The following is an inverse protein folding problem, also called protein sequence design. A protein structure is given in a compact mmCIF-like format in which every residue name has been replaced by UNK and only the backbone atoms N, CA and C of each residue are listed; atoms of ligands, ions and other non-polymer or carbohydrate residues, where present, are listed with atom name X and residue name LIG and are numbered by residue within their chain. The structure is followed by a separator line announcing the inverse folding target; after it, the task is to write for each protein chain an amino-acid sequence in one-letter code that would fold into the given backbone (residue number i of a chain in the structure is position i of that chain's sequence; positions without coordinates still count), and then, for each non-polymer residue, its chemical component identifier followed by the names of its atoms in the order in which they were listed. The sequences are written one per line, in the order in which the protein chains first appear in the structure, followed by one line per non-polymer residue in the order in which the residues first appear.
data_IF_807932231364
#
_entry.id   IF_807932231364
#
_cell.length_a   1.000
_cell.length_b   1.000
_cell.length_c   1.000
_cell.angle_alpha   90.00
_cell.angle_beta   90.00
_cell.angle_gamma   90.00
#
_symmetry.space_group_name_H-M   'P 1'
#
loop_
_entity.id
_entity.type
_entity.pdbx_description
1 polymer ?
#
# COMPACT_ATOMS: atom_id res chain seq x y z
N UNK A 1 -20.04 -4.44 9.06
CA UNK A 1 -19.34 -4.99 9.59
C UNK A 1 -18.21 -4.21 9.71
N UNK A 2 -16.91 -4.15 10.58
CA UNK A 2 -15.44 -3.88 10.56
C UNK A 2 -14.92 -5.10 11.19
N UNK A 3 -13.77 -5.37 10.48
CA UNK A 3 -12.73 -6.31 10.89
C UNK A 3 -11.34 -5.74 10.98
N UNK A 4 -10.99 -5.55 12.52
CA UNK A 4 -9.59 -4.85 13.18
C UNK A 4 -8.46 -5.43 13.25
N UNK A 5 -7.73 -5.24 12.42
CA UNK A 5 -6.57 -6.21 12.06
C UNK A 5 -5.36 -5.76 12.39
N UNK A 6 -4.10 -6.72 12.84
CA UNK A 6 -2.93 -6.71 13.11
C UNK A 6 -2.08 -6.60 11.47
N UNK A 7 -1.26 -5.57 10.73
CA UNK A 7 -0.37 -5.56 9.89
C UNK A 7 0.84 -7.14 10.51
N UNK A 8 0.71 -7.92 9.99
CA UNK A 8 2.29 -9.09 10.33
C UNK A 8 3.11 -8.40 9.82
N UNK A 9 3.10 -8.32 8.57
CA UNK A 9 4.55 -8.21 7.69
C UNK A 9 4.93 -7.02 7.08
N UNK A 10 6.34 -6.14 6.86
CA UNK A 10 6.28 -4.68 6.71
C UNK A 10 5.86 -4.49 5.35
N UNK A 11 5.09 -3.27 4.63
CA UNK A 11 4.74 -2.74 3.74
C UNK A 11 5.42 -1.73 2.70
N UNK A 12 5.88 -1.86 1.54
CA UNK A 12 6.74 -0.71 0.84
C UNK A 12 6.37 -0.86 -0.55
N UNK A 13 5.56 0.56 -0.72
CA UNK A 13 4.92 0.80 -2.20
C UNK A 13 5.52 0.72 -3.47
N UNK A 14 7.23 0.83 -3.15
CA UNK A 14 8.03 0.91 -4.44
C UNK A 14 7.68 -0.47 -5.47
N UNK A 15 7.33 -1.79 -4.69
CA UNK A 15 6.98 -2.88 -5.63
C UNK A 15 5.13 -3.49 -4.99
N UNK A 16 3.87 -3.13 -5.64
CA UNK A 16 3.03 -4.30 -5.89
C UNK A 16 3.14 -5.52 -5.11
N UNK A 17 2.76 -6.11 -4.17
CA UNK A 17 2.88 -7.19 -3.40
C UNK A 17 1.80 -7.97 -2.43
N UNK A 18 1.53 -9.01 -1.85
CA UNK A 18 1.19 -9.25 -0.84
C UNK A 18 1.17 -9.24 0.62
N UNK A 19 0.41 -8.88 1.18
CA UNK A 19 0.68 -9.05 3.01
C UNK A 19 -0.48 -9.84 3.80
N UNK A 20 -0.19 -9.85 4.69
CA UNK A 20 -0.95 -10.77 5.86
C UNK A 20 -1.01 -9.73 6.77
N UNK A 21 -2.81 -9.35 7.10
CA UNK A 21 -2.90 -9.04 8.69
C UNK A 21 -3.88 -10.24 9.49
N UNK A 22 -3.55 -10.15 10.57
CA UNK A 22 -4.16 -10.92 11.69
C UNK A 22 -5.03 -10.19 12.66
N UNK A 23 -6.29 -11.03 12.56
CA UNK A 23 -7.76 -10.41 13.29
C UNK A 23 -7.32 -9.65 14.74
N UNK A 24 -7.32 -9.00 15.35
CA UNK A 24 -7.13 -9.00 16.59
C UNK A 24 -8.31 -9.28 17.71
N UNK A 25 -10.02 -9.25 17.19
CA UNK A 25 -10.99 -9.94 18.14
C UNK A 25 -11.90 -10.58 17.22
N UNK A 26 -12.45 -11.11 18.16
CA UNK A 26 -13.64 -12.11 17.53
C UNK A 26 -14.95 -11.30 17.33
N UNK A 27 -15.43 -11.32 15.86
CA UNK A 27 -16.46 -10.75 15.38
C UNK A 27 -17.60 -12.00 15.47
N UNK A 28 -18.66 -11.36 16.07
CA UNK A 28 -19.85 -11.94 16.05
C UNK A 28 -20.94 -11.61 15.57
N UNK A 29 -21.49 -12.17 15.09
CA UNK A 29 -22.49 -12.54 14.28
C UNK A 29 -23.81 -11.33 14.50
N UNK A 30 -24.67 -10.75 13.63
CA UNK A 30 -25.26 -9.49 13.72
C UNK A 30 -26.46 -9.80 15.04
N UNK A 31 -26.41 -11.35 15.23
CA UNK A 31 -27.80 -11.76 16.05
C UNK A 31 -27.14 -11.80 17.77
N UNK A 32 -25.39 -11.79 17.90
CA UNK A 32 -25.00 -12.04 19.00
C UNK A 32 -24.93 -13.71 19.41
N UNK A 33 -24.95 -14.45 18.11
CA UNK A 33 -25.15 -16.15 18.91
C UNK A 33 -23.72 -16.60 18.68
N UNK A 34 -23.30 -16.34 17.49
CA UNK A 34 -21.74 -17.24 16.68
C UNK A 34 -20.51 -16.26 16.73
N UNK A 35 -19.29 -16.70 16.92
CA UNK A 35 -18.45 -16.06 16.34
C UNK A 35 -18.49 -16.36 14.89
N UNK A 36 -18.08 -15.39 13.85
CA UNK A 36 -17.57 -15.28 12.70
C UNK A 36 -16.42 -16.14 12.07
N UNK A 37 -15.99 -14.69 12.99
CA UNK A 37 -14.36 -14.83 12.75
C UNK A 37 -13.85 -14.32 13.52
N UNK A 38 -13.22 -15.36 14.36
CA UNK A 38 -12.30 -15.39 15.30
C UNK A 38 -11.21 -14.93 15.26
N UNK A 39 -10.64 -14.08 16.05
CA UNK A 39 -9.70 -13.89 16.74
C UNK A 39 -7.94 -14.66 15.98
N UNK A 40 -7.22 -13.81 15.70
CA UNK A 40 -6.00 -14.49 15.20
C UNK A 40 -6.36 -15.13 13.82
N UNK A 41 -7.20 -15.17 12.92
CA UNK A 41 -7.81 -15.09 11.51
C UNK A 41 -6.72 -14.42 11.11
N UNK A 42 -6.07 -15.62 9.59
CA UNK A 42 -4.70 -14.36 9.20
C UNK A 42 -5.79 -14.11 7.92
N UNK A 43 -5.94 -12.56 7.15
CA UNK A 43 -6.05 -12.11 5.86
C UNK A 43 -5.14 -11.73 5.27
N UNK A 44 -5.59 -12.38 3.70
CA UNK A 44 -4.67 -12.49 2.98
C UNK A 44 -4.81 -10.93 2.02
N UNK A 45 -3.93 -10.00 1.99
CA UNK A 45 -4.55 -8.90 0.64
C UNK A 45 -3.20 -8.45 -0.07
N UNK A 46 -3.62 -7.83 -0.86
CA UNK A 46 -2.63 -7.73 -2.01
C UNK A 46 -2.89 -5.83 -2.28
N UNK A 47 -1.54 -5.53 -2.68
CA UNK A 47 -1.79 -3.70 -2.86
C UNK A 47 -0.70 -3.93 -3.58
N UNK A 48 -1.22 -2.43 -4.13
CA UNK A 48 -0.50 -2.15 -5.80
C UNK A 48 0.77 -1.30 -5.64
N UNK A 49 1.19 -0.96 -5.94
CA UNK A 49 2.56 0.02 -6.16
C UNK A 49 1.76 1.64 -6.42
N UNK A 50 2.62 2.43 -5.71
CA UNK A 50 1.51 3.79 -5.93
C UNK A 50 2.69 4.70 -7.64
N UNK A 51 1.58 4.46 -8.43
CA UNK A 51 2.56 5.45 -9.68
C UNK A 51 2.17 6.57 -9.73
N UNK A 52 1.25 7.43 -8.96
CA UNK A 52 0.84 9.02 -9.40
C UNK A 52 1.57 9.33 -8.18
N UNK A 53 1.85 10.92 -8.56
CA UNK A 53 2.22 12.01 -7.64
C UNK A 53 1.23 12.61 -6.92
N UNK A 54 0.86 12.82 -5.69
CA UNK A 54 -0.02 13.38 -4.79
C UNK A 54 -0.76 11.84 -4.28
N UNK A 55 -0.79 11.00 -4.94
CA UNK A 55 -0.92 9.54 -3.61
C UNK A 55 -0.06 9.57 -2.38
N UNK A 56 -1.05 9.37 -1.35
CA UNK A 56 -0.52 9.68 0.32
C UNK A 56 -0.74 8.23 0.63
N UNK A 57 -1.96 7.52 0.27
CA UNK A 57 -2.29 6.22 0.41
C UNK A 57 -2.00 5.05 0.21
N UNK A 58 -1.87 3.86 0.35
CA UNK A 58 -1.78 2.66 -0.01
C UNK A 58 -2.94 2.51 -0.58
N UNK A 59 -4.09 1.69 -1.55
CA UNK A 59 -4.83 0.84 -1.71
C UNK A 59 -4.56 -0.49 -1.60
N UNK A 60 -5.57 -1.00 -0.96
CA UNK A 60 -4.82 -2.54 -0.36
C UNK A 60 -6.48 -3.23 -0.76
N UNK A 61 -6.31 -4.41 -1.21
CA UNK A 61 -7.67 -5.03 -1.63
C UNK A 61 -7.10 -6.40 -1.00
N UNK A 62 -8.42 -7.01 -0.06
CA UNK A 62 -8.27 -7.96 0.87
C UNK A 62 -9.30 -9.21 -0.13
N UNK A 63 -8.75 -10.29 -0.31
CA UNK A 63 -9.54 -11.24 -0.95
C UNK A 63 -9.75 -12.72 -0.15
N UNK A 64 -9.03 -12.95 0.70
CA UNK A 64 -9.22 -14.22 1.27
C UNK A 64 -8.58 -13.55 3.34
N UNK A 65 -9.74 -15.18 3.80
CA UNK A 65 -9.40 -15.11 5.00
C UNK A 65 -9.64 -16.02 5.90
N UNK A 66 -8.25 -16.63 6.71
CA UNK A 66 -8.02 -18.31 7.27
C UNK A 66 -8.17 -18.18 8.65
N UNK A 67 -9.43 -18.99 8.90
CA UNK A 67 -9.67 -19.06 10.27
C UNK A 67 -8.52 -19.92 10.67
N UNK A 68 -8.43 -19.88 12.15
CA UNK A 68 -7.31 -21.10 12.97
C UNK A 68 -7.84 -22.48 13.00
N UNK A 69 -9.09 -22.37 12.84
CA UNK A 69 -9.78 -24.12 12.24
C UNK A 69 -9.68 -24.47 10.97
N UNK A 70 -9.00 -23.73 10.40
CA UNK A 70 -8.18 -24.23 8.68
C UNK A 70 -9.71 -24.09 7.52
N UNK A 71 -10.60 -23.40 8.17
CA UNK A 71 -11.74 -22.89 7.03
C UNK A 71 -11.38 -21.41 6.62
N UNK A 72 -11.27 -21.45 5.04
CA UNK A 72 -11.06 -20.64 4.36
C UNK A 72 -11.87 -19.47 3.54
N UNK A 73 -12.65 -18.52 4.34
CA UNK A 73 -13.38 -17.65 3.66
C UNK A 73 -12.95 -16.82 2.91
N UNK A 74 -13.40 -16.96 1.24
CA UNK A 74 -13.43 -15.76 0.34
C UNK A 74 -13.79 -14.47 0.49
N UNK A 75 -13.41 -13.51 0.30
CA UNK A 75 -13.75 -12.17 0.78
C UNK A 75 -13.86 -11.32 -0.65
N UNK A 76 -15.18 -10.98 -0.84
CA UNK A 76 -14.98 -10.35 -2.22
C UNK A 76 -14.81 -9.14 -2.13
N UNK A 77 -13.62 -8.66 -2.54
CA UNK A 77 -12.71 -7.39 -2.88
C UNK A 77 -13.20 -6.41 -1.53
N UNK A 78 -12.69 -6.96 -0.61
CA UNK A 78 -12.92 -5.84 1.02
C UNK A 78 -11.51 -5.55 0.40
N UNK A 79 -11.79 -3.77 1.01
CA UNK A 79 -10.75 -2.82 0.94
C UNK A 79 -10.08 -2.72 2.41
N UNK A 80 -8.66 -2.33 2.40
CA UNK A 80 -8.54 -1.87 3.87
C UNK A 80 -8.47 -0.78 3.84
N UNK A 81 -8.80 0.10 5.50
CA UNK A 81 -9.03 1.31 5.97
C UNK A 81 -8.27 1.39 7.24
N UNK A 82 -7.61 2.71 7.29
CA UNK A 82 -7.41 3.03 8.32
C UNK A 82 -8.19 3.13 10.07
N UNK A 83 -6.81 3.68 10.84
CA UNK A 83 -8.09 3.00 11.80
C UNK A 83 -9.30 4.20 12.28
N UNK A 84 -8.89 5.11 11.34
CA UNK A 84 -9.95 6.09 11.13
C UNK A 84 -10.90 5.68 10.52
N UNK A 85 -11.18 4.72 9.72
CA UNK A 85 -11.60 3.96 8.54
C UNK A 85 -11.56 4.46 7.49
N UNK A 86 -10.73 5.63 7.00
CA UNK A 86 -10.98 6.08 5.91
C UNK A 86 -9.43 4.85 4.99
N UNK A 87 -10.74 4.80 3.41
CA UNK A 87 -10.08 3.56 2.65
C UNK A 87 -8.33 4.17 2.34
N UNK A 88 -7.69 2.89 2.17
CA UNK A 88 -6.40 2.69 1.97
C UNK A 88 -5.51 3.34 3.10
N UNK A 89 -3.77 2.50 3.51
CA UNK A 89 -2.94 2.61 4.34
C UNK A 89 -2.09 3.68 4.28
N UNK A 90 -2.20 4.51 5.74
CA UNK A 90 -1.41 5.69 5.77
C UNK A 90 -0.05 4.64 6.02
N UNK A 91 1.07 5.39 6.26
CA UNK A 91 2.19 5.25 6.84
C UNK A 91 3.67 6.44 6.70
N UNK A 92 4.87 6.20 6.58
CA UNK A 92 5.72 7.31 6.58
C UNK A 92 5.84 7.07 5.27
N UNK A 93 5.73 8.47 4.63
CA UNK A 93 5.80 8.55 3.46
C UNK A 93 6.98 9.70 2.91
N UNK A 94 8.36 8.86 2.29
CA UNK A 94 8.92 9.54 1.45
C UNK A 94 8.54 10.27 0.29
N UNK A 95 8.74 11.70 0.35
CA UNK A 95 8.04 12.16 -1.10
C UNK A 95 9.42 12.35 -2.09
N UNK A 96 10.27 11.61 -1.47
CA UNK A 96 11.80 12.01 -2.54
C UNK A 96 12.33 13.18 -3.31
N UNK A 97 11.88 14.16 -2.27
CA UNK A 97 12.09 15.49 -2.44
C UNK A 97 13.48 16.16 -3.08
N UNK A 98 14.27 15.51 -2.53
CA UNK A 98 15.64 15.46 -2.59
C UNK A 98 16.84 14.94 -3.95
N UNK A 99 16.23 13.49 -4.06
CA UNK A 99 16.26 12.88 -5.95
C UNK A 99 15.24 13.69 -6.88
N UNK A 100 14.17 14.43 -6.54
CA UNK A 100 13.61 15.32 -7.22
C UNK A 100 13.59 16.43 -8.20
N UNK A 101 14.01 17.33 -6.44
CA UNK A 101 14.38 18.85 -7.14
C UNK A 101 16.34 19.19 -6.06
N UNK A 102 16.36 18.04 -5.83
CA UNK A 102 18.54 18.07 -5.52
C UNK A 102 19.22 18.91 -6.16
N UNK A 103 19.17 18.21 -7.72
CA UNK A 103 20.01 18.47 -8.92
C UNK A 103 19.23 19.43 -9.57
N UNK A 104 17.89 20.85 -9.63
CA UNK A 104 17.63 21.55 -9.89
C UNK A 104 18.44 22.60 -8.60
N UNK A 105 18.30 22.65 -7.50
CA UNK A 105 18.48 22.88 -6.40
C UNK A 105 20.18 23.85 -6.68
N UNK A 106 20.87 22.63 -6.63
CA UNK A 106 22.47 22.87 -7.05
C UNK A 106 22.91 23.48 -8.04
N UNK A 107 22.01 23.43 -9.71
CA UNK A 107 22.65 24.01 -10.04
C UNK A 107 22.05 26.02 -9.91
N UNK A 108 20.33 25.98 -9.35
CA UNK A 108 20.62 27.23 -9.32
C UNK A 108 20.95 28.46 -8.23
N UNK A 109 21.71 27.02 -6.89
CA UNK A 109 22.74 27.79 -6.37
C UNK A 109 24.34 27.99 -7.20
N UNK A 110 24.62 27.51 -7.94
CA UNK A 110 25.75 28.10 -8.51
C UNK A 110 25.67 29.50 -9.55
N UNK A 111 24.12 29.10 -10.36
CA UNK A 111 24.48 29.97 -10.86
C UNK A 111 23.55 31.72 -10.47
N UNK A 112 23.25 31.07 -9.18
CA UNK A 112 23.22 32.29 -8.55
C UNK A 112 24.58 33.15 -7.71
N UNK A 113 25.21 32.09 -7.37
CA UNK A 113 26.79 32.04 -6.77
C UNK A 113 27.57 32.81 -7.95
N UNK A 114 27.86 32.22 -9.26
CA UNK A 114 28.10 32.95 -10.27
C UNK A 114 27.55 34.28 -10.38
N UNK A 115 26.61 34.16 -10.21
CA UNK A 115 25.98 36.00 -10.65
C UNK A 115 26.54 36.88 -9.57
N UNK A 116 26.59 36.50 -8.31
CA UNK A 116 27.24 36.89 -7.15
C UNK A 116 28.36 38.02 -7.44
N UNK A 117 29.23 36.60 -7.63
CA UNK A 117 30.57 37.03 -7.50
C UNK A 117 30.95 37.76 -9.39
N UNK A 118 29.88 37.36 -10.19
CA UNK A 118 30.39 38.10 -11.79
C UNK A 118 29.75 39.64 -11.10
N UNK A 119 28.41 39.90 -10.40
CA UNK A 119 28.45 41.53 -9.79
C UNK A 119 29.78 41.73 -9.38
N UNK A 120 29.95 40.86 -8.69
CA UNK A 120 31.31 41.69 -7.91
C UNK A 120 32.66 41.59 -8.79
N UNK A 121 32.85 41.24 -9.78
CA UNK A 121 33.89 41.17 -10.78
C UNK A 121 33.20 41.85 -12.07
N UNK A 122 32.08 42.29 -11.85
CA UNK A 122 31.33 42.89 -13.38
C UNK A 122 31.55 45.05 -12.64
N UNK A 123 31.70 44.83 -11.32
CA UNK A 123 31.84 46.15 -10.95
C UNK A 123 33.37 46.51 -10.74
N UNK A 124 34.33 45.52 -11.55
CA UNK A 124 35.32 45.69 -11.90
C UNK A 124 36.07 45.38 -13.43
N UNK A 125 34.96 44.77 -13.98
CA UNK A 125 35.60 44.41 -15.53
C UNK A 125 34.93 44.88 -16.90
N UNK A 126 35.33 45.53 -17.94
CA UNK A 126 34.50 46.19 -18.45
C UNK A 126 34.37 44.98 -19.95
N UNK A 127 32.97 45.08 -20.44
CA UNK A 127 32.23 45.05 -21.43
C UNK A 127 32.40 44.23 -22.21
N UNK A 128 33.53 43.48 -22.19
CA UNK A 128 33.67 42.06 -23.20
C UNK A 128 33.37 40.74 -22.72
N UNK A 129 33.59 40.38 -21.46
CA UNK A 129 33.62 39.07 -20.81
C UNK A 129 31.98 38.75 -20.62
N UNK A 130 30.88 40.15 -20.59
CA UNK A 130 29.52 39.91 -20.86
C UNK A 130 29.19 39.35 -22.31
N UNK A 131 29.89 39.68 -23.11
CA UNK A 131 29.73 39.34 -24.64
C UNK A 131 29.69 37.79 -25.00
N UNK A 132 31.51 37.08 -24.14
CA UNK A 132 31.27 36.04 -24.53
C UNK A 132 30.59 35.23 -23.70
N UNK A 133 30.09 35.64 -22.75
CA UNK A 133 29.32 34.26 -21.58
C UNK A 133 27.66 34.58 -22.63
N UNK A 134 27.51 35.94 -22.72
CA UNK A 134 26.20 35.69 -23.49
C UNK A 134 26.24 34.63 -24.90
N UNK A 135 27.43 35.08 -25.50
CA UNK A 135 27.15 34.31 -27.04
C UNK A 135 27.17 32.95 -26.84
N UNK A 136 28.06 32.42 -25.75
CA UNK A 136 28.13 30.99 -24.86
C UNK A 136 26.74 30.73 -24.08
N UNK A 137 25.59 31.60 -24.24
CA UNK A 137 24.91 31.35 -23.96
C UNK A 137 23.70 31.03 -24.30
N UNK A 138 24.19 31.78 -25.56
CA UNK A 138 22.65 30.92 -27.03
C UNK A 138 23.02 29.56 -26.96
N UNK A 139 23.85 29.02 -27.55
CA UNK A 139 23.84 27.99 -27.81
C UNK A 139 24.15 26.85 -26.75
N UNK A 140 24.23 27.65 -25.24
CA UNK A 140 23.90 26.65 -23.93
C UNK A 140 22.35 27.12 -23.92
N UNK A 141 21.93 27.67 -24.07
CA UNK A 141 20.29 27.91 -23.85
C UNK A 141 19.70 27.15 -24.67
N UNK A 142 19.83 26.69 -25.96
CA UNK A 142 19.37 26.14 -26.67
C UNK A 142 19.48 24.48 -26.62
N UNK A 143 20.73 24.14 -26.01
CA UNK A 143 20.89 22.84 -25.91
C UNK A 143 20.34 22.42 -24.47
N UNK A 144 20.50 23.09 -23.38
CA UNK A 144 20.33 23.33 -22.25
C UNK A 144 18.95 23.21 -22.13
N UNK A 145 18.06 23.92 -22.82
CA UNK A 145 16.62 24.27 -22.60
C UNK A 145 16.07 22.74 -22.96
N UNK A 146 16.80 21.69 -24.37
CA UNK A 146 15.98 20.71 -24.31
C UNK A 146 16.67 19.91 -23.30
N UNK A 147 17.54 19.59 -23.10
CA UNK A 147 18.60 18.94 -21.91
C UNK A 147 17.66 18.85 -20.39
N UNK A 148 17.55 20.43 -20.09
CA UNK A 148 16.87 20.49 -18.46
C UNK A 148 15.06 20.19 -18.87
N UNK A 149 15.14 20.33 -20.14
CA UNK A 149 12.99 19.79 -20.36
C UNK A 149 12.75 18.61 -20.20
N UNK A 150 13.97 17.50 -20.57
CA UNK A 150 14.20 15.71 -20.41
C UNK A 150 14.51 15.53 -19.14
N UNK A 151 15.39 15.99 -18.12
CA UNK A 151 15.90 15.65 -16.97
C UNK A 151 14.42 16.25 -16.36
N UNK A 152 13.91 18.01 -16.22
CA UNK A 152 12.65 17.69 -15.33
C UNK A 152 11.50 16.80 -15.60
N UNK A 153 11.37 16.63 -17.22
CA UNK A 153 10.35 15.67 -17.56
C UNK A 153 10.62 14.11 -16.58
N UNK A 154 11.32 13.81 -16.16
CA UNK A 154 12.15 12.50 -15.82
C UNK A 154 12.37 12.42 -14.43
N UNK A 155 12.54 13.45 -13.95
CA UNK A 155 12.39 13.41 -11.90
C UNK A 155 11.22 13.93 -11.77
N UNK A 156 10.31 14.87 -12.13
CA UNK A 156 8.94 15.26 -11.85
C UNK A 156 8.12 13.96 -11.35
N UNK A 157 8.42 13.06 -12.48
CA UNK A 157 7.48 11.65 -12.58
C UNK A 157 7.94 10.58 -11.32
N UNK A 158 8.72 10.97 -10.04
CA UNK A 158 9.30 9.96 -9.35
C UNK A 158 8.04 10.00 -8.92
N UNK A 159 7.41 8.33 -8.38
CA UNK A 159 6.20 8.27 -6.64
C UNK A 159 7.07 8.29 -6.31
N UNK A 160 6.05 8.50 -4.68
CA UNK A 160 6.14 8.80 -3.21
C UNK A 160 6.37 7.12 -2.95
N UNK A 161 7.06 7.11 -2.11
CA UNK A 161 7.74 5.65 -1.32
C UNK A 161 6.71 6.29 0.17
N UNK A 162 5.64 4.82 0.03
CA UNK A 162 5.07 4.47 1.37
C UNK A 162 5.62 3.30 2.02
N UNK A 163 6.09 3.40 3.64
CA UNK A 163 6.49 2.30 4.25
C UNK A 163 5.04 2.41 5.24
N UNK A 164 4.57 1.27 5.58
CA UNK A 164 3.85 0.83 6.70
C UNK A 164 4.61 -0.24 7.70
N UNK A 165 4.84 0.02 8.86
CA UNK A 165 5.64 -0.60 9.77
C UNK A 165 4.69 -2.41 10.00
N UNK A 166 5.28 -2.83 10.18
CA UNK A 166 5.19 -4.02 10.87
C UNK A 166 4.10 -3.49 12.15
N UNK A 167 2.84 -4.59 12.65
CA UNK A 167 2.49 -3.92 14.13
C UNK A 167 1.09 -2.83 13.85
N UNK A 168 1.22 -2.30 13.03
CA UNK A 168 0.33 -1.34 12.25
C UNK A 168 -1.69 -1.73 12.25
N UNK A 169 -1.90 -1.03 13.50
CA UNK A 169 -3.19 -1.56 13.60
C UNK A 169 -4.06 -0.80 11.81
N UNK A 170 -5.32 -1.73 11.33
CA UNK A 170 -5.88 -1.62 10.33
C UNK A 170 -7.35 -1.93 10.44
N UNK A 171 -7.95 -1.62 9.64
CA UNK A 171 -9.42 -2.19 9.48
C UNK A 171 -9.89 -2.88 8.45
N UNK A 172 -10.36 -3.54 8.16
CA UNK A 172 -10.80 -4.59 7.30
C UNK A 172 -12.67 -3.97 6.64
N UNK A 173 -12.76 -3.37 5.98
CA UNK A 173 -14.29 -3.36 5.47
C UNK A 173 -14.91 -4.04 3.89
N UNK A 174 -15.32 -5.25 4.95
CA UNK A 174 -15.97 -5.99 3.87
C UNK A 174 -16.74 -5.61 2.35
N UNK A 175 -16.58 -5.63 1.39
CA UNK A 175 -17.64 -5.24 0.12
C UNK A 175 -18.69 -5.84 0.07
N UNK A 176 -19.09 -7.34 0.80
CA UNK A 176 -20.12 -8.09 0.31
C UNK A 176 -20.42 -8.39 1.71
N UNK A 177 -21.69 -9.29 1.59
CA UNK A 177 -21.92 -10.28 2.70
C UNK A 177 -21.23 -11.52 3.15
N UNK A 178 -20.47 -11.74 3.89
CA UNK A 178 -19.86 -13.09 4.54
C UNK A 178 -20.92 -14.00 4.73
N UNK A 179 -21.11 -14.80 3.94
CA UNK A 179 -22.42 -16.37 4.06
C UNK A 179 -20.95 -17.54 4.54
N UNK A 180 -21.28 -17.83 5.92
CA UNK A 180 -20.33 -18.69 6.38
C UNK A 180 -21.39 -20.01 6.34
N UNK A 181 -21.53 -20.89 5.59
CA UNK A 181 -22.11 -22.27 5.93
C UNK A 181 -21.90 -23.06 7.44
N UNK A 182 -22.65 -23.01 8.56
CA UNK A 182 -22.34 -23.95 9.39
C UNK A 182 -21.50 -25.04 9.19
N UNK A 183 -20.32 -25.34 9.84
CA UNK A 183 -19.81 -26.73 9.93
C UNK A 183 -20.92 -27.73 9.83
N UNK A 184 -21.14 -28.77 9.15
CA UNK A 184 -21.95 -29.47 9.39
C UNK A 184 -21.67 -30.14 10.86
N UNK A 185 -21.98 -30.69 11.84
CA UNK A 185 -21.82 -31.90 12.86
C UNK A 185 -21.87 -33.19 11.42
N UNK A 186 -21.06 -33.55 11.09
CA UNK A 186 -20.78 -34.45 10.47
C UNK A 186 -20.69 -35.94 11.09
N UNK A 187 -20.74 -35.93 12.52
CA UNK A 187 -20.37 -37.04 13.35
C UNK A 187 -21.49 -37.61 14.21
N UNK A 188 -23.01 -37.08 13.34
CA UNK A 188 -24.17 -37.74 14.25
C UNK A 188 -25.04 -38.61 13.11
N UNK A 189 -25.04 -38.31 12.07
CA UNK A 189 -25.45 -38.96 10.75
C UNK A 189 -24.65 -40.67 10.47
N UNK A 190 -23.36 -40.63 10.77
CA UNK A 190 -22.74 -42.25 10.75
C UNK A 190 -22.62 -42.72 11.57
N UNK A 191 -23.27 -42.63 13.36
CA UNK A 191 -23.48 -43.12 14.33
C UNK A 191 -25.08 -43.54 14.36
N UNK A 192 -25.77 -42.85 13.55
CA UNK A 192 -27.35 -43.21 13.27
C UNK A 192 -27.28 -44.71 12.52
N UNK A 193 -26.60 -44.21 11.21
CA UNK A 193 -26.38 -45.34 10.57
C UNK A 193 -25.99 -46.56 10.77
N UNK A 194 -25.26 -46.88 11.75
CA UNK A 194 -24.61 -48.36 12.06
C UNK A 194 -25.58 -48.22 13.26
N UNK A 195 -26.31 -48.03 14.42
CA UNK A 195 -27.35 -48.27 15.33
C UNK A 195 -28.60 -48.82 14.44
N UNK A 196 -28.67 -48.45 12.91
CA UNK A 196 -29.87 -48.80 12.12
C UNK A 196 -29.53 -50.21 11.60
N UNK A 197 -27.85 -50.76 11.00
CA UNK A 197 -27.47 -51.85 10.45
C UNK A 197 -27.89 -52.73 11.78
N UNK A 198 -27.48 -52.53 12.93
CA UNK A 198 -27.14 -53.39 13.84
C UNK A 198 -28.85 -54.18 14.57
N UNK A 199 -29.50 -53.11 14.45
CA UNK A 199 -31.28 -53.56 14.28
C UNK A 199 -31.86 -54.79 13.54
N UNK A 200 -31.33 -54.67 12.93
CA UNK A 200 -31.68 -55.62 11.13
C UNK A 200 -31.01 -57.09 10.82
N UNK A 201 -30.16 -57.59 11.81
CA UNK A 201 -29.14 -58.22 11.95
C UNK A 201 -29.27 -59.40 13.44
N UNK A 202 -30.87 -58.78 14.24
CA UNK A 202 -30.66 -59.76 15.39
C UNK A 202 -32.17 -60.59 15.26
N UNK A 203 -33.17 -59.92 14.23
CA UNK A 203 -34.50 -61.34 13.80
C UNK A 203 -34.10 -61.71 13.03
N UNK A 204 -32.90 -62.52 12.99
CA UNK A 204 -32.74 -63.86 11.86
C UNK A 204 -31.81 -64.53 12.56
N UNK A 205 -32.13 -65.40 13.55
CA UNK A 205 -32.15 -66.75 14.20
C UNK A 205 -32.93 -67.41 14.85
#
# INVERSE_FOLDING_TARGET
MRIPAILEDSVNSQVGGRMIAIVERDIISPNGKYILIPAYSRIICHYESLSEIGQTRLPVQCKRLIRPDGVSVALKESIAADQSGRTGLIGDLDQRVWERYGAAFLISATASLAQAGSYANQARSNSTLSQLLTGASDEFSHNLSEATSQVIEQNINLAPILTIPPGSHIQIIPSSDIVLRHPKESISQESSKTAHEKNKNIEIK
#
